data_IF_532939531361
#
_entry.id   IF_532939531361
#
_cell.length_a   1.000
_cell.length_b   1.000
_cell.length_c   1.000
_cell.angle_alpha   90.00
_cell.angle_beta   90.00
_cell.angle_gamma   90.00
#
_symmetry.space_group_name_H-M   'P 1'
#
loop_
_entity.id
_entity.type
_entity.pdbx_description
1 polymer ?
#
# COMPACT_ATOMS: atom_id res chain seq x y z
N UNK A 1 -3.58 -4.87 7.92
CA UNK A 1 -4.14 -6.05 7.57
C UNK A 1 -3.03 -7.05 8.36
N UNK A 2 -3.32 -7.87 8.82
CA UNK A 2 -2.00 -8.74 10.06
C UNK A 2 -1.47 -9.97 8.69
N UNK A 3 -0.26 -10.15 9.23
CA UNK A 3 0.93 -10.55 8.43
C UNK A 3 0.41 -12.01 8.27
N UNK A 4 -0.07 -12.50 8.62
CA UNK A 4 -0.85 -14.03 8.10
C UNK A 4 -1.56 -13.51 7.42
N UNK A 5 -2.76 -13.20 6.93
CA UNK A 5 -4.05 -12.61 6.03
C UNK A 5 -2.95 -12.06 4.90
N UNK A 6 -1.86 -11.33 5.21
CA UNK A 6 -1.32 -10.88 3.65
C UNK A 6 -0.25 -11.80 3.42
N UNK A 7 0.78 -12.63 4.06
CA UNK A 7 1.02 -14.18 3.31
C UNK A 7 0.39 -14.77 2.74
N UNK A 8 -0.76 -15.15 3.45
CA UNK A 8 -1.48 -16.04 2.57
C UNK A 8 -2.22 -15.57 1.26
N UNK A 9 -2.59 -14.24 1.20
CA UNK A 9 -2.62 -13.70 0.04
C UNK A 9 -2.00 -13.41 -1.27
N UNK A 10 -0.50 -13.02 -0.28
CA UNK A 10 0.90 -12.70 -1.41
C UNK A 10 1.13 -14.61 -2.24
N UNK A 11 0.87 -15.31 -1.33
CA UNK A 11 1.31 -16.82 -1.67
C UNK A 11 0.23 -17.29 -2.71
N UNK A 12 -1.41 -16.94 -2.53
CA UNK A 12 -1.55 -16.97 -3.42
C UNK A 12 -1.57 -16.48 -4.87
N UNK A 13 -1.54 -15.23 -4.69
CA UNK A 13 -1.17 -14.25 -6.21
C UNK A 13 0.35 -14.65 -6.63
N UNK A 14 0.98 -15.19 -5.64
CA UNK A 14 2.69 -15.74 -6.59
C UNK A 14 2.37 -17.34 -7.09
N UNK A 15 1.10 -17.88 -6.39
CA UNK A 15 1.38 -19.17 -7.52
C UNK A 15 1.56 -18.71 -8.93
N UNK A 16 2.32 -19.51 -9.22
CA UNK A 16 2.86 -19.39 -10.85
C UNK A 16 3.91 -18.42 -11.24
N UNK A 17 4.55 -17.67 -10.16
CA UNK A 17 5.38 -16.78 -10.27
C UNK A 17 6.68 -16.87 -11.23
N UNK A 18 6.68 -15.69 -12.38
CA UNK A 18 7.91 -16.37 -12.97
C UNK A 18 9.01 -16.22 -12.85
N UNK A 19 9.25 -15.35 -11.52
CA UNK A 19 10.44 -14.65 -11.47
C UNK A 19 11.78 -14.94 -10.48
N UNK A 20 10.97 -15.89 -9.67
CA UNK A 20 11.18 -16.72 -8.53
C UNK A 20 12.46 -15.85 -7.74
N UNK A 21 13.73 -16.15 -7.44
CA UNK A 21 13.91 -15.47 -6.17
C UNK A 21 14.72 -14.43 -6.78
N UNK A 22 14.48 -13.54 -7.21
CA UNK A 22 14.97 -12.28 -7.56
C UNK A 22 14.26 -11.23 -7.04
N UNK A 23 13.29 -11.21 -6.43
CA UNK A 23 11.70 -10.31 -5.48
C UNK A 23 12.92 -9.77 -4.63
N UNK A 24 12.76 -8.77 -4.33
CA UNK A 24 13.03 -7.89 -2.84
C UNK A 24 12.33 -6.30 -3.03
N UNK A 25 12.00 -6.05 -2.03
CA UNK A 25 11.53 -4.93 -1.57
C UNK A 25 12.53 -4.27 -0.48
N UNK A 26 13.40 -3.23 -1.05
CA UNK A 26 13.96 -1.95 -0.20
C UNK A 26 13.50 -0.75 0.84
N UNK A 27 13.44 -0.48 1.48
CA UNK A 27 13.09 0.28 2.40
C UNK A 27 13.96 2.16 2.28
N UNK A 28 13.90 3.12 1.65
CA UNK A 28 14.13 4.25 1.43
C UNK A 28 13.77 5.37 2.11
N UNK A 29 14.78 5.92 2.41
CA UNK A 29 14.22 7.56 3.69
C UNK A 29 13.52 8.06 2.74
N UNK A 30 12.60 8.65 3.84
CA UNK A 30 11.40 9.62 3.18
C UNK A 30 10.09 9.05 3.41
N UNK A 31 9.89 7.52 4.06
CA UNK A 31 8.62 6.50 3.99
C UNK A 31 8.65 6.29 2.31
N UNK A 32 9.35 5.61 2.12
CA UNK A 32 9.09 5.00 0.37
C UNK A 32 9.97 3.07 0.75
N UNK A 33 9.25 2.88 -0.45
CA UNK A 33 9.47 1.32 -0.44
C UNK A 33 9.48 1.03 -1.99
N UNK A 34 10.62 0.53 -2.74
CA UNK A 34 11.46 0.08 -3.94
C UNK A 34 10.65 -1.40 -3.91
N UNK A 35 10.22 -2.36 -4.93
CA UNK A 35 10.51 -3.27 -5.10
C UNK A 35 10.69 -3.53 -6.57
N UNK A 36 11.96 -4.29 -6.41
CA UNK A 36 12.94 -4.77 -7.51
C UNK A 36 12.56 -6.70 -8.15
N UNK A 37 13.09 -6.63 -9.32
CA UNK A 37 13.45 -8.34 -9.53
C UNK A 37 14.68 -8.09 -10.36
N UNK A 38 15.25 -9.12 -9.87
CA UNK A 38 16.46 -8.28 -10.32
C UNK A 38 17.31 -6.95 -10.03
N UNK A 39 17.59 -6.66 -11.04
CA UNK A 39 17.92 -4.91 -11.38
C UNK A 39 16.56 -4.36 -11.83
N UNK A 40 15.89 -5.14 -11.91
CA UNK A 40 14.37 -3.66 -12.84
C UNK A 40 14.00 -3.73 -11.46
N UNK A 41 13.27 -2.29 -11.93
CA UNK A 41 11.88 -1.56 -10.74
C UNK A 41 10.93 -2.14 -11.27
N UNK A 42 10.30 -2.92 -10.11
CA UNK A 42 8.88 -3.46 -10.47
C UNK A 42 8.03 -2.64 -10.13
N UNK A 43 7.88 -1.49 -9.33
CA UNK A 43 7.06 -0.70 -8.41
C UNK A 43 7.59 -0.01 -7.43
N UNK A 44 7.09 1.10 -6.57
CA UNK A 44 7.36 1.92 -5.64
C UNK A 44 5.74 2.24 -4.83
N UNK A 45 6.32 2.45 -3.60
CA UNK A 45 4.98 3.43 -2.75
C UNK A 45 6.41 4.59 -2.30
N UNK A 46 5.40 5.19 -1.71
CA UNK A 46 6.04 6.58 -1.02
C UNK A 46 4.45 7.29 -0.81
N UNK A 47 5.04 8.09 0.80
CA UNK A 47 4.11 9.03 1.17
C UNK A 47 4.26 10.53 1.04
N UNK A 48 3.01 11.66 0.58
CA UNK A 48 3.43 13.04 0.44
C UNK A 48 3.02 13.25 2.06
N UNK A 49 3.50 14.16 2.86
CA UNK A 49 3.02 14.61 3.74
C UNK A 49 3.13 15.85 4.06
N UNK A 50 2.03 16.20 5.15
CA UNK A 50 1.68 17.91 5.55
C UNK A 50 2.97 18.17 5.92
N UNK A 51 3.36 19.56 6.59
CA UNK A 51 4.20 20.14 6.67
C UNK A 51 3.95 20.09 8.38
N UNK A 52 3.16 19.23 9.13
CA UNK A 52 3.27 19.27 10.34
C UNK A 52 3.21 18.20 11.06
N UNK A 53 3.54 16.94 9.42
CA UNK A 53 3.98 15.41 9.68
C UNK A 53 2.64 14.81 10.58
N UNK A 54 1.74 15.42 10.28
CA UNK A 54 0.12 14.68 11.15
C UNK A 54 -0.67 13.86 10.01
N UNK A 55 -0.38 14.64 8.46
CA UNK A 55 -1.23 13.79 7.49
C UNK A 55 -0.42 12.76 6.23
N UNK A 56 -0.41 12.12 5.50
CA UNK A 56 -0.13 11.54 4.51
C UNK A 56 -1.23 10.88 3.42
N UNK A 57 -0.65 11.43 2.29
CA UNK A 57 -1.04 10.40 1.28
C UNK A 57 -0.26 9.53 0.63
N UNK A 58 -0.96 8.22 0.60
CA UNK A 58 -0.10 7.28 -0.19
C UNK A 58 -0.16 7.81 -1.82
N UNK A 59 0.96 6.96 -2.04
CA UNK A 59 1.21 6.94 -3.69
C UNK A 59 1.78 5.47 -3.87
N UNK A 60 1.67 5.05 -5.30
CA UNK A 60 2.14 3.56 -5.60
C UNK A 60 1.72 3.82 -7.24
N UNK A 61 3.19 3.34 -7.45
CA UNK A 61 3.52 3.00 -8.92
C UNK A 61 3.86 1.48 -9.16
N UNK A 62 3.09 0.78 -9.83
CA UNK A 62 3.55 -0.83 -10.06
C UNK A 62 3.40 -0.56 -11.72
N UNK A 63 4.80 -1.17 -12.14
CA UNK A 63 4.74 -1.53 -13.64
C UNK A 63 3.69 -2.37 -14.09
N UNK A 64 2.90 -2.33 -15.51
CA UNK A 64 1.59 -3.06 -15.43
C UNK A 64 2.05 -4.69 -15.50
N UNK A 65 3.32 -5.14 -16.27
CA UNK A 65 4.49 -5.94 -16.36
C UNK A 65 4.09 -7.16 -14.93
N UNK A 66 4.00 -6.42 -13.91
CA UNK A 66 4.41 -7.10 -12.80
C UNK A 66 3.16 -6.71 -11.97
N UNK A 67 1.55 -6.33 -12.56
CA UNK A 67 0.43 -6.29 -11.60
C UNK A 67 0.00 -7.83 -11.26
N UNK A 68 -0.86 -7.89 -10.32
CA UNK A 68 -1.70 -8.85 -10.07
C UNK A 68 -0.39 -10.38 -9.76
N UNK A 69 0.42 -9.88 -8.78
CA UNK A 69 1.34 -10.63 -8.01
C UNK A 69 1.33 -10.28 -6.78
N UNK A 70 0.62 -9.61 -6.34
CA UNK A 70 0.70 -8.70 -4.91
C UNK A 70 1.30 -8.27 -4.41
N UNK A 71 2.33 -7.53 -5.62
CA UNK A 71 3.51 -6.25 -5.29
C UNK A 71 2.79 -4.88 -4.58
N UNK A 72 1.85 -4.62 -5.07
CA UNK A 72 1.49 -3.23 -4.47
C UNK A 72 0.89 -3.17 -3.46
N UNK A 73 -0.02 -4.51 -3.33
CA UNK A 73 -0.42 -4.97 -2.16
C UNK A 73 0.59 -4.78 -0.89
N UNK A 74 1.81 -5.22 -1.11
CA UNK A 74 3.18 -5.87 -0.22
C UNK A 74 3.34 -4.24 0.21
N UNK A 75 3.56 -3.62 -1.16
CA UNK A 75 4.05 -2.15 -1.03
C UNK A 75 2.81 -1.41 -0.23
N UNK A 76 1.93 -1.29 -0.32
CA UNK A 76 0.92 0.01 0.30
C UNK A 76 0.49 -1.02 2.36
N UNK A 77 1.15 -2.15 2.35
CA UNK A 77 0.95 -2.31 3.64
C UNK A 77 2.43 -1.97 4.39
N UNK A 78 3.74 -2.28 3.51
CA UNK A 78 4.58 -1.90 4.56
C UNK A 78 4.80 -0.55 4.50
N UNK A 79 4.16 0.37 3.64
CA UNK A 79 4.13 2.28 4.06
C UNK A 79 3.04 2.61 5.01
N UNK A 80 2.14 1.67 4.92
CA UNK A 80 1.13 2.01 6.04
C UNK A 80 1.48 1.29 7.20
N UNK A 81 2.03 0.56 7.70
CA UNK A 81 2.64 0.43 8.66
C UNK A 81 3.74 1.13 9.16
N UNK A 82 4.60 1.74 8.38
CA UNK A 82 5.04 2.82 8.81
C UNK A 82 4.53 3.71 9.05
N UNK A 83 3.69 4.34 7.90
CA UNK A 83 3.06 5.76 8.69
C UNK A 83 2.52 5.35 9.58
N UNK A 84 1.85 4.46 9.75
CA UNK A 84 1.09 4.29 11.79
C UNK A 84 2.32 4.28 12.83
N UNK A 85 3.57 3.93 12.61
CA UNK A 85 4.52 3.78 13.42
C UNK A 85 5.15 5.18 13.52
N UNK A 86 5.16 5.47 12.51
CA UNK A 86 5.71 6.84 13.06
C UNK A 86 4.76 8.04 13.20
N UNK A 87 3.41 7.75 13.42
CA UNK A 87 2.77 8.70 14.19
C UNK A 87 1.80 9.47 13.42
N UNK A 88 1.31 9.56 12.21
CA UNK A 88 0.66 10.11 11.47
C UNK A 88 -0.58 9.76 12.02
N UNK A 89 -1.43 10.44 11.75
CA UNK A 89 -3.08 10.53 12.41
C UNK A 89 -4.08 10.37 11.42
N UNK A 90 -3.76 10.67 10.29
CA UNK A 90 -4.96 10.55 8.96
C UNK A 90 -3.89 10.54 7.97
N UNK A 91 -3.94 9.12 7.04
CA UNK A 91 -3.92 8.21 5.81
C UNK A 91 -4.61 8.17 5.06
N UNK A 92 -4.37 8.89 3.47
CA UNK A 92 -5.11 8.71 2.74
C UNK A 92 -4.71 7.97 1.46
N UNK A 93 -5.47 7.47 0.58
CA UNK A 93 -5.36 6.95 -0.81
C UNK A 93 -6.19 6.69 -1.57
N UNK A 94 -6.00 7.26 -3.18
CA UNK A 94 -6.97 7.40 -3.82
C UNK A 94 -6.52 6.36 -5.41
N UNK A 95 -7.79 5.89 -5.91
CA UNK A 95 -7.81 4.74 -6.70
C UNK A 95 -8.89 5.02 -7.74
N UNK A 96 -8.83 4.80 -8.62
CA UNK A 96 -9.49 4.58 -9.88
C UNK A 96 -10.91 3.95 -9.61
N UNK A 97 -11.99 4.12 -9.99
CA UNK A 97 -13.37 2.83 -9.08
C UNK A 97 -13.32 1.77 -9.77
N UNK A 98 -12.62 1.30 -11.24
CA UNK A 98 -12.94 -0.06 -11.50
C UNK A 98 -11.73 -0.46 -11.13
N UNK A 99 -10.67 -0.49 -9.91
CA UNK A 99 -9.78 -1.74 -9.55
C UNK A 99 -11.05 -2.51 -8.54
N UNK A 100 -10.58 -3.53 -8.50
CA UNK A 100 -10.99 -4.74 -7.88
C UNK A 100 -10.33 -5.04 -6.64
N UNK A 101 -9.92 -4.00 -5.66
CA UNK A 101 -9.36 -4.14 -4.78
C UNK A 101 -10.01 -3.10 -3.26
N UNK A 102 -11.20 -3.24 -3.26
CA UNK A 102 -11.92 -2.60 -2.12
C UNK A 102 -11.60 -3.76 -0.97
N UNK A 103 -11.71 -5.06 -0.66
CA UNK A 103 -11.71 -5.87 0.21
C UNK A 103 -10.23 -5.12 1.24
N UNK A 104 -9.32 -5.05 -0.02
CA UNK A 104 -7.95 -5.70 0.27
C UNK A 104 -7.61 -4.05 1.15
N UNK A 105 -7.96 -2.80 0.55
CA UNK A 105 -8.20 -1.69 1.40
C UNK A 105 -8.45 -1.78 2.08
N UNK A 106 -10.11 -2.36 2.85
CA UNK A 106 -10.43 -2.66 3.97
C UNK A 106 -9.73 -3.54 5.19
N UNK A 107 -9.02 -4.50 4.34
CA UNK A 107 -8.27 -5.19 5.20
C UNK A 107 -6.91 -4.73 5.54
N UNK A 108 -6.15 -3.37 4.91
CA UNK A 108 -4.91 -2.23 5.13
C UNK A 108 -6.00 -1.36 6.47
N UNK A 109 -6.92 -1.30 6.57
CA UNK A 109 -7.70 -0.14 8.06
C UNK A 109 -8.00 0.87 7.09
N UNK A 110 -8.41 1.04 5.78
CA UNK A 110 -9.21 1.96 5.36
C UNK A 110 -10.71 2.18 5.13
N UNK A 111 -11.19 3.21 5.41
CA UNK A 111 -12.79 3.36 5.27
C UNK A 111 -12.89 4.06 4.01
N UNK A 112 -13.88 4.10 3.11
CA UNK A 112 -14.57 5.01 2.66
C UNK A 112 -15.10 6.59 2.69
N UNK A 113 -13.85 7.31 2.60
CA UNK A 113 -14.04 8.48 2.51
C UNK A 113 -15.48 9.12 1.71
N UNK A 114 -15.12 9.24 0.51
CA UNK A 114 -15.94 9.76 -0.36
C UNK A 114 -15.65 8.98 -1.62
N UNK A 115 -16.80 8.73 -2.43
CA UNK A 115 -16.16 8.52 -3.84
C UNK A 115 -16.81 9.15 -5.21
N UNK A 116 -16.30 9.14 -6.82
CA UNK A 116 -17.02 10.27 -7.47
C UNK A 116 -17.17 8.85 -8.61
N UNK A 117 -17.29 9.65 -10.02
CA UNK A 117 -17.09 8.69 -11.07
C UNK A 117 -15.41 8.32 -11.50
N UNK A 118 -14.48 9.36 -11.03
CA UNK A 118 -13.44 9.51 -11.32
C UNK A 118 -12.57 8.59 -10.17
N UNK A 119 -12.75 9.20 -8.74
CA UNK A 119 -11.93 8.64 -7.77
C UNK A 119 -12.68 7.79 -6.63
N UNK A 120 -12.19 6.78 -6.15
CA UNK A 120 -12.75 6.47 -4.32
C UNK A 120 -11.49 7.26 -3.59
N UNK A 121 -11.71 7.38 -2.33
CA UNK A 121 -10.62 8.39 -1.70
C UNK A 121 -10.71 7.44 -0.18
N UNK A 122 -10.15 6.65 -0.21
CA UNK A 122 -9.99 5.98 1.19
C UNK A 122 -9.25 6.73 2.48
N UNK A 123 -9.37 6.75 3.93
CA UNK A 123 -8.81 7.35 4.59
C UNK A 123 -8.88 6.31 5.93
N UNK A 124 -7.93 6.17 6.49
CA UNK A 124 -7.26 5.67 8.14
C UNK A 124 -7.00 6.74 8.78
N UNK A 125 -7.72 6.86 9.61
CA UNK A 125 -7.95 7.84 11.02
C UNK A 125 -7.40 6.80 12.27
N UNK A 126 -6.18 7.91 12.82
CA UNK A 126 -5.64 6.79 14.04
C UNK A 126 -6.97 7.47 15.62
N UNK A 127 -7.56 6.08 15.80
CA UNK A 127 -8.19 6.21 16.72
C UNK A 127 -8.01 6.60 18.14
N UNK A 128 -8.53 7.44 18.89
CA UNK A 128 -8.46 8.28 19.86
C UNK A 128 -9.03 7.41 20.83
N UNK A 129 -8.08 7.13 21.88
CA UNK A 129 -8.50 6.09 23.04
C UNK A 129 -9.81 6.32 23.64
N UNK A 130 -10.72 6.40 23.77
CA UNK A 130 -12.32 6.16 24.62
C UNK A 130 -12.06 6.80 26.13
N UNK A 131 -11.43 7.39 26.22
CA UNK A 131 -11.53 7.90 27.67
C UNK A 131 -12.33 8.64 28.12
#
# INVERSE_FOLDING_TARGET
MNIEALREYLNTRRQGWPYEDSYHVDHMTGHRYIARIGDRLAGLSYAEVNVDGTEAVMKMNLKKEYAEYGIGTELLNLLMDDLQQSGFKIIRYEIPPERYAFQIYKNLGFTVENQDEELVRFIWRKEQSPL
#
